data_IF_742209077766
#
_entry.id   IF_742209077766
#
_cell.length_a   1.000
_cell.length_b   1.000
_cell.length_c   1.000
_cell.angle_alpha   90.00
_cell.angle_beta   90.00
_cell.angle_gamma   90.00
#
_symmetry.space_group_name_H-M   'P 1'
#
loop_
_entity.id
_entity.type
_entity.pdbx_description
1 polymer ?
#
# COMPACT_ATOMS: atom_id res chain seq x y z
N UNK A 1 8.88 -0.74 -0.62
CA UNK A 1 9.22 0.66 -0.79
C UNK A 1 7.64 1.07 -1.28
N UNK A 2 6.88 2.01 -0.20
CA UNK A 2 6.04 2.49 -1.05
C UNK A 2 6.16 4.00 -1.93
N UNK A 3 5.56 4.23 -2.62
CA UNK A 3 6.10 5.27 -3.68
C UNK A 3 4.71 5.99 -4.14
N UNK A 4 4.64 7.43 -4.02
CA UNK A 4 3.14 8.14 -4.55
C UNK A 4 3.86 9.01 -5.65
N UNK A 5 3.74 8.47 -7.25
CA UNK A 5 3.55 9.21 -8.43
C UNK A 5 2.95 10.35 -8.51
N UNK A 6 3.36 11.25 -8.00
CA UNK A 6 2.66 12.96 -8.38
C UNK A 6 2.86 12.92 -9.89
N UNK A 7 1.62 12.53 -10.56
CA UNK A 7 1.12 13.18 -11.93
C UNK A 7 1.23 14.76 -11.91
N UNK A 8 2.24 14.90 -12.34
CA UNK A 8 2.48 16.56 -13.12
C UNK A 8 2.54 17.76 -11.65
N UNK A 9 3.69 18.44 -11.75
CA UNK A 9 3.69 19.73 -11.06
C UNK A 9 2.86 20.18 -10.01
N UNK A 10 3.37 20.70 -9.13
CA UNK A 10 3.24 21.71 -7.55
C UNK A 10 2.12 21.72 -6.65
N UNK A 11 2.34 21.72 -5.92
CA UNK A 11 1.76 22.43 -4.61
C UNK A 11 0.60 22.06 -3.84
N UNK A 12 0.95 23.00 -2.68
CA UNK A 12 -0.26 23.48 -2.08
C UNK A 12 -1.35 22.74 -0.43
N UNK A 13 -1.29 23.50 0.50
CA UNK A 13 -1.85 23.06 1.49
C UNK A 13 -3.23 22.20 1.50
N UNK A 14 -3.97 21.55 2.23
CA UNK A 14 -5.45 21.69 2.39
C UNK A 14 -6.18 22.79 3.14
N UNK A 15 -6.22 23.61 1.80
CA UNK A 15 -7.27 24.56 2.12
C UNK A 15 -9.18 23.71 1.05
N UNK A 16 -9.78 23.55 1.83
CA UNK A 16 -11.45 23.17 0.93
C UNK A 16 -11.44 23.67 0.14
N UNK A 17 -11.70 22.75 -1.36
CA UNK A 17 -11.80 23.08 -2.58
C UNK A 17 -11.00 21.76 -3.45
N UNK A 18 -12.08 21.84 -4.59
CA UNK A 18 -11.60 21.04 -5.77
C UNK A 18 -10.66 19.52 -5.77
N UNK A 19 -11.35 19.07 -6.78
CA UNK A 19 -10.52 17.53 -7.44
C UNK A 19 -9.18 17.82 -7.85
N UNK A 20 -8.16 17.60 -7.53
CA UNK A 20 -6.88 17.84 -8.09
C UNK A 20 -6.72 15.94 -9.16
N UNK A 21 -6.22 16.00 -10.09
CA UNK A 21 -5.71 15.04 -10.90
C UNK A 21 -5.76 14.08 -10.53
N UNK A 22 -6.23 12.89 -9.82
CA UNK A 22 -6.28 11.73 -8.67
C UNK A 22 -4.31 10.83 -9.20
N UNK A 23 -3.58 11.65 -8.52
CA UNK A 23 -2.15 10.69 -8.22
C UNK A 23 -2.46 9.59 -8.26
N UNK A 24 -1.85 8.56 -8.56
CA UNK A 24 -1.61 7.31 -8.87
C UNK A 24 -0.53 6.68 -7.47
N UNK A 25 -1.17 5.74 -6.97
CA UNK A 25 -0.09 5.19 -5.57
C UNK A 25 0.34 4.06 -6.23
N UNK A 26 1.44 4.10 -6.17
CA UNK A 26 2.25 2.55 -6.82
C UNK A 26 2.70 1.96 -5.25
N UNK A 27 2.32 0.81 -5.08
CA UNK A 27 3.38 -0.37 -4.38
C UNK A 27 4.35 -1.10 -5.19
N UNK A 28 5.65 -1.30 -4.92
CA UNK A 28 6.70 -2.06 -5.38
C UNK A 28 7.31 -3.01 -4.49
N UNK A 29 7.48 -4.17 -4.51
CA UNK A 29 8.41 -4.74 -4.03
C UNK A 29 9.62 -6.13 -4.68
N UNK A 30 10.83 -5.99 -4.25
CA UNK A 30 11.78 -6.93 -4.91
C UNK A 30 11.77 -8.48 -4.33
N UNK A 31 10.59 -8.20 -3.59
CA UNK A 31 10.31 -9.72 -3.23
C UNK A 31 9.23 -10.43 -4.05
N UNK A 32 9.55 -11.63 -4.00
CA UNK A 32 8.47 -12.36 -5.39
C UNK A 32 8.98 -13.57 -5.63
N UNK A 33 10.23 -14.20 -5.09
CA UNK A 33 10.34 -15.80 -5.22
C UNK A 33 8.88 -16.44 -4.89
N UNK A 34 8.94 -18.11 -6.28
CA UNK A 34 7.70 -18.35 -5.81
C UNK A 34 7.11 -18.57 -4.29
N UNK A 35 8.66 -19.17 -3.61
CA UNK A 35 7.87 -19.57 -2.37
C UNK A 35 7.93 -18.75 -1.16
N UNK A 36 8.04 -17.20 -1.91
CA UNK A 36 7.63 -16.25 -0.68
C UNK A 36 5.92 -16.20 -0.82
N UNK A 37 5.30 -16.46 -1.92
CA UNK A 37 3.69 -16.44 -1.85
C UNK A 37 3.38 -17.26 -1.41
N UNK A 38 3.50 -18.77 -0.64
CA UNK A 38 3.22 -19.74 0.48
C UNK A 38 3.69 -18.82 1.90
N UNK A 39 4.02 -17.76 2.17
CA UNK A 39 4.38 -16.99 3.61
C UNK A 39 3.40 -16.29 3.51
N UNK A 40 2.43 -16.65 4.71
CA UNK A 40 1.71 -15.50 5.15
C UNK A 40 1.86 -14.33 5.54
N UNK A 41 2.70 -13.83 5.87
CA UNK A 41 3.62 -12.71 5.70
C UNK A 41 3.61 -11.86 4.93
N UNK A 42 4.10 -12.11 3.85
CA UNK A 42 4.41 -11.99 2.22
C UNK A 42 3.08 -11.50 2.00
N UNK A 43 1.68 -12.85 1.81
CA UNK A 43 0.46 -12.12 1.54
C UNK A 43 -0.22 -11.10 2.21
N UNK A 44 0.40 -11.00 3.43
CA UNK A 44 -0.23 -9.74 4.31
C UNK A 44 0.33 -8.85 3.62
N UNK A 45 1.84 -8.52 3.16
CA UNK A 45 2.39 -7.47 2.89
C UNK A 45 2.07 -7.02 1.44
N UNK A 46 1.31 -8.07 0.36
CA UNK A 46 1.15 -7.67 -0.72
C UNK A 46 -0.66 -6.98 -0.26
N UNK A 47 -1.44 -7.92 0.33
CA UNK A 47 -2.61 -7.14 0.81
C UNK A 47 -2.95 -6.06 1.07
N UNK A 48 -1.76 -5.53 2.14
CA UNK A 48 -1.93 -4.30 2.74
C UNK A 48 -1.47 -3.33 1.57
N UNK A 49 -0.55 -3.47 0.28
CA UNK A 49 0.07 -2.98 -0.52
C UNK A 49 -1.02 -2.34 -1.33
N UNK A 50 -2.34 -3.57 -1.83
CA UNK A 50 -3.33 -3.28 -2.66
C UNK A 50 -3.43 -2.47 -2.22
N UNK A 51 -4.68 -2.66 -0.95
CA UNK A 51 -5.90 -1.55 -0.46
C UNK A 51 -4.91 -0.20 -0.17
N UNK A 52 -3.36 -0.39 0.52
CA UNK A 52 -3.19 1.16 0.42
C UNK A 52 -2.73 1.63 -1.75
N UNK A 53 -2.46 1.30 -2.39
CA UNK A 53 -3.29 1.79 -3.48
C UNK A 53 -4.10 1.99 -3.75
N UNK A 54 -5.31 1.74 -3.13
CA UNK A 54 -7.09 1.83 -4.04
C UNK A 54 -7.07 2.77 -2.81
N UNK A 55 -6.25 3.21 -1.87
CA UNK A 55 -6.96 4.47 -0.87
C UNK A 55 -7.86 3.88 -0.01
N UNK A 56 -7.77 2.19 0.41
CA UNK A 56 -8.74 1.42 1.20
C UNK A 56 -8.32 1.08 2.36
N UNK A 57 -8.76 1.45 3.63
CA UNK A 57 -8.11 1.14 5.04
C UNK A 57 -7.91 -0.61 5.28
N UNK A 58 -6.59 -0.90 5.49
CA UNK A 58 -6.19 -2.00 5.83
C UNK A 58 -6.29 -2.16 6.95
N UNK A 59 -6.90 -3.51 7.28
CA UNK A 59 -7.06 -4.44 8.29
C UNK A 59 -5.94 -4.42 9.39
N UNK A 60 -6.56 -4.61 10.71
CA UNK A 60 -5.89 -4.78 11.61
C UNK A 60 -4.94 -5.93 11.79
N UNK A 61 -3.91 -6.20 11.87
CA UNK A 61 -3.32 -7.85 11.88
C UNK A 61 -3.76 -8.65 12.27
N UNK A 62 -4.11 -9.85 12.00
CA UNK A 62 -4.89 -10.94 12.83
C UNK A 62 -3.66 -11.02 14.21
N UNK A 63 -4.47 -11.14 15.39
CA UNK A 63 -3.58 -11.32 16.92
C UNK A 63 -3.17 -12.56 16.30
N UNK A 64 -4.14 -13.99 15.76
CA UNK A 64 -3.36 -15.27 15.63
C UNK A 64 -1.86 -15.20 14.85
N UNK A 65 -1.95 -14.58 13.63
CA UNK A 65 -0.78 -14.65 12.62
C UNK A 65 0.40 -13.84 13.33
N UNK A 66 0.95 -12.99 14.63
CA UNK A 66 1.58 -12.67 14.75
C UNK A 66 2.21 -13.54 15.93
N UNK A 67 1.35 -14.41 16.52
CA UNK A 67 1.76 -15.51 17.81
C UNK A 67 2.01 -16.99 17.14
N UNK A 68 3.14 -16.57 16.32
CA UNK A 68 4.12 -17.92 16.30
C UNK A 68 5.45 -17.60 15.96
N UNK A 69 6.07 -18.12 17.71
CA UNK A 69 7.16 -17.96 18.15
C UNK A 69 8.24 -18.99 17.59
#
# INVERSE_FOLDING_TARGET
MTGTLAGGTKSASRGRGRTSPKGSRIFYTSLGSVDDFGLPAFQRLLLNGILWALDEPVPPADPRVVVRK
#
